data_IF_048596025558
#
_entry.id   IF_048596025558
#
_cell.length_a   1.000
_cell.length_b   1.000
_cell.length_c   1.000
_cell.angle_alpha   90.00
_cell.angle_beta   90.00
_cell.angle_gamma   90.00
#
_symmetry.space_group_name_H-M   'P 1'
#
loop_
_entity.id
_entity.type
_entity.pdbx_description
1 polymer ?
#
# COMPACT_ATOMS: atom_id res chain seq x y z
N UNK A 1 -25.23 -14.71 -3.09
CA UNK A 1 -23.88 -14.41 -3.93
C UNK A 1 -23.13 -13.51 -3.00
N UNK A 2 -21.77 -13.96 -2.23
CA UNK A 2 -20.75 -12.88 -2.03
C UNK A 2 -20.56 -12.06 -2.76
N UNK A 3 -20.15 -10.30 -2.41
CA UNK A 3 -19.94 -9.81 -3.21
C UNK A 3 -18.07 -9.71 -2.85
N UNK A 4 -17.42 -9.25 -4.04
CA UNK A 4 -15.82 -9.44 -3.77
C UNK A 4 -15.55 -7.75 -2.81
N UNK A 5 -14.82 -7.61 -2.09
CA UNK A 5 -14.80 -6.66 -0.80
C UNK A 5 -13.35 -6.30 -1.73
N UNK A 6 -13.55 -4.72 -2.01
CA UNK A 6 -12.22 -4.40 -2.46
C UNK A 6 -11.44 -3.22 -1.27
N UNK A 7 -11.03 -3.34 -1.02
CA UNK A 7 -10.47 -1.99 0.38
C UNK A 7 -9.40 -1.23 -0.35
N UNK A 8 -9.70 0.24 -0.51
CA UNK A 8 -8.89 1.09 -1.46
C UNK A 8 -8.09 1.84 -0.09
N UNK A 9 -7.17 2.72 -0.26
CA UNK A 9 -6.14 3.38 0.99
C UNK A 9 -5.93 4.73 -0.10
N UNK A 10 -5.17 5.92 0.28
CA UNK A 10 -4.86 6.62 -0.55
C UNK A 10 -3.13 7.18 0.64
N UNK A 11 -2.00 7.15 -0.67
CA UNK A 11 -0.99 7.86 0.04
C UNK A 11 -0.31 8.52 0.05
N UNK A 12 -0.29 9.99 0.39
CA UNK A 12 -0.02 11.27 -0.42
C UNK A 12 1.39 11.51 1.13
N UNK A 13 2.74 11.06 1.08
CA UNK A 13 3.37 11.26 1.77
C UNK A 13 4.72 10.49 1.81
N UNK A 14 6.03 10.92 2.32
CA UNK A 14 7.64 10.29 2.16
C UNK A 14 6.86 9.30 2.89
N UNK A 15 7.49 8.30 1.58
CA UNK A 15 8.13 6.67 2.59
C UNK A 15 9.34 6.89 3.76
N UNK A 16 8.72 6.68 4.87
CA UNK A 16 9.30 6.72 6.44
C UNK A 16 8.36 5.95 7.36
N UNK A 17 8.79 5.54 8.55
CA UNK A 17 8.66 4.43 9.83
C UNK A 17 6.81 4.38 9.37
N UNK A 18 6.22 5.66 9.84
CA UNK A 18 4.68 6.13 10.05
C UNK A 18 4.13 5.33 9.41
N UNK A 19 4.34 5.84 7.94
CA UNK A 19 3.92 5.29 6.39
C UNK A 19 3.96 3.75 5.78
N UNK A 20 5.59 3.13 6.39
CA UNK A 20 5.39 2.12 6.01
C UNK A 20 4.17 1.32 7.05
N UNK A 21 4.16 1.36 8.56
CA UNK A 21 3.83 0.57 9.62
C UNK A 21 1.67 0.78 8.97
N UNK A 22 1.65 1.98 8.65
CA UNK A 22 0.05 2.04 8.30
C UNK A 22 0.23 1.26 7.10
N UNK A 23 0.66 1.22 6.14
CA UNK A 23 0.72 0.47 4.79
C UNK A 23 0.62 -1.15 4.95
N UNK A 24 1.57 -1.43 6.09
CA UNK A 24 1.49 -3.13 6.48
C UNK A 24 0.44 -3.53 7.42
N UNK A 25 -0.10 -2.68 8.22
CA UNK A 25 -1.51 -2.40 9.03
C UNK A 25 -2.94 -2.54 7.97
N UNK A 26 -2.93 -2.11 6.71
CA UNK A 26 -3.59 -2.03 6.06
C UNK A 26 -3.84 -3.13 4.89
N UNK A 27 -2.36 -3.49 4.90
CA UNK A 27 -2.60 -5.26 4.37
C UNK A 27 -2.82 -5.98 4.92
N UNK A 28 -2.50 -5.92 6.88
CA UNK A 28 -3.21 -6.83 7.38
C UNK A 28 -4.77 -6.93 7.83
N UNK A 29 -5.35 -5.82 7.78
CA UNK A 29 -6.24 -5.47 7.57
C UNK A 29 -7.38 -5.98 5.98
N UNK A 30 -6.83 -5.99 5.14
CA UNK A 30 -7.56 -6.28 3.78
C UNK A 30 -7.67 -7.94 3.85
N UNK A 31 -6.29 -8.39 4.84
CA UNK A 31 -6.22 -10.07 5.06
C UNK A 31 -7.36 -10.52 5.80
N UNK A 32 -7.71 -9.74 7.06
CA UNK A 32 -8.56 -9.92 7.75
C UNK A 32 -9.88 -9.74 8.01
N UNK A 33 -10.21 -9.15 6.42
CA UNK A 33 -11.46 -8.91 6.03
C UNK A 33 -11.81 -9.93 4.79
N UNK A 34 -10.47 -10.51 4.99
CA UNK A 34 -10.77 -11.58 3.12
C UNK A 34 -11.30 -10.34 1.84
N UNK A 35 -10.48 -9.01 1.98
CA UNK A 35 -10.84 -8.69 0.86
C UNK A 35 -10.32 -9.44 -0.34
N UNK A 36 -10.75 -8.91 -1.45
CA UNK A 36 -10.27 -9.87 -2.71
C UNK A 36 -9.04 -9.21 -3.61
N UNK A 37 -8.98 -7.79 -3.37
CA UNK A 37 -7.90 -7.09 -3.69
C UNK A 37 -7.65 -5.35 -2.81
N UNK A 38 -6.63 -5.31 -1.85
CA UNK A 38 -6.43 -3.83 -1.63
C UNK A 38 -5.38 -2.92 -2.81
N UNK A 39 -6.07 -1.49 -2.72
CA UNK A 39 -6.03 -1.07 -3.69
C UNK A 39 -5.07 0.23 -2.74
N UNK A 40 -3.99 0.65 -3.35
CA UNK A 40 -3.01 1.75 -2.48
C UNK A 40 -2.75 2.87 -3.48
N UNK A 41 -3.57 3.57 -3.33
CA UNK A 41 -3.63 5.11 -4.31
C UNK A 41 -2.47 5.76 -3.73
N UNK A 42 -0.87 6.06 -4.66
CA UNK A 42 0.08 6.42 -4.51
C UNK A 42 0.68 7.77 -4.84
N UNK A 43 0.92 8.44 -4.47
CA UNK A 43 1.71 10.06 -4.24
C UNK A 43 2.85 10.04 -3.06
N UNK A 44 3.74 9.69 -3.43
CA UNK A 44 5.39 10.09 -2.93
C UNK A 44 6.42 10.41 -3.99
N UNK A 45 7.28 11.43 -2.80
CA UNK A 45 8.07 12.14 -3.48
C UNK A 45 9.74 11.00 -3.10
N UNK A 46 9.23 9.98 -2.13
CA UNK A 46 10.18 8.47 -2.07
C UNK A 46 10.60 8.74 -0.55
N UNK A 47 11.37 8.11 -0.04
CA UNK A 47 11.90 8.31 1.45
C UNK A 47 12.98 7.58 1.42
N UNK A 48 12.53 6.58 2.93
CA UNK A 48 13.52 6.11 3.53
C UNK A 48 13.75 4.60 2.62
N UNK A 49 14.89 4.18 2.69
CA UNK A 49 14.82 2.41 1.78
C UNK A 49 14.64 1.54 2.97
N UNK A 50 14.82 1.41 4.26
CA UNK A 50 14.57 0.70 5.01
C UNK A 50 13.06 0.75 5.45
N UNK A 51 12.09 1.62 5.32
CA UNK A 51 10.70 1.76 5.14
C UNK A 51 10.18 0.86 4.03
N UNK A 52 11.13 1.18 3.04
CA UNK A 52 10.80 0.58 1.79
C UNK A 52 10.63 -0.68 1.25
N UNK A 53 12.11 -1.18 2.29
CA UNK A 53 12.00 -2.96 2.29
C UNK A 53 10.75 -3.02 3.23
N UNK A 54 10.64 -2.63 4.01
CA UNK A 54 9.69 -3.36 5.00
C UNK A 54 8.09 -3.81 4.28
N UNK A 55 7.67 -2.24 3.52
CA UNK A 55 6.90 -2.41 2.65
C UNK A 55 6.84 -4.05 1.89
N UNK A 56 7.85 -3.44 0.90
CA UNK A 56 8.33 -4.87 -0.18
C UNK A 56 7.71 -6.25 0.68
N UNK A 57 8.26 -6.37 1.61
CA UNK A 57 8.50 -7.84 2.37
C UNK A 57 7.09 -7.96 2.35
N UNK A 58 6.56 -6.93 3.30
CA UNK A 58 5.29 -7.29 3.61
C UNK A 58 4.12 -7.13 2.58
N UNK A 59 4.47 -6.39 1.04
CA UNK A 59 3.24 -7.11 -0.23
C UNK A 59 3.85 -8.43 -0.77
N UNK A 60 4.69 -8.64 -0.49
CA UNK A 60 5.63 -10.20 -1.33
C UNK A 60 5.11 -11.28 0.06
N UNK A 61 4.55 -10.94 1.25
CA UNK A 61 4.21 -11.90 2.24
C UNK A 61 3.05 -11.97 2.08
N UNK A 62 1.65 -11.32 1.10
CA UNK A 62 0.33 -10.98 1.64
C UNK A 62 -0.43 -12.14 0.96
N UNK A 63 -1.19 -12.43 1.25
CA UNK A 63 -2.14 -13.44 0.90
C UNK A 63 -3.55 -12.98 0.15
N UNK A 64 -3.06 -11.08 0.32
CA UNK A 64 -4.61 -10.53 -0.13
C UNK A 64 -4.06 -9.71 -1.82
N UNK A 65 -4.18 -9.84 -2.74
CA UNK A 65 -3.57 -9.13 -3.62
C UNK A 65 -3.39 -7.68 -3.58
N UNK A 66 -2.25 -7.20 -4.06
CA UNK A 66 -1.96 -5.88 -3.37
C UNK A 66 -1.85 -5.58 -4.84
N UNK A 67 -2.53 -3.86 -5.38
CA UNK A 67 -2.30 -3.20 -6.51
C UNK A 67 -1.44 -1.77 -6.23
N UNK A 68 -0.78 -1.14 -6.12
CA UNK A 68 -0.22 0.00 -5.90
C UNK A 68 -0.85 0.86 -7.37
N UNK A 69 -1.77 2.17 -7.21
CA UNK A 69 -2.26 2.58 -8.62
C UNK A 69 -1.18 3.85 -8.22
N UNK A 70 -0.03 4.42 -9.13
CA UNK A 70 0.03 6.07 -8.77
C UNK A 70 -1.34 7.23 -9.46
N UNK A 71 -1.58 8.01 -8.20
CA UNK A 71 -2.72 8.25 -8.74
C UNK A 71 -2.44 9.39 -7.43
N UNK A 72 -3.62 11.07 -8.22
CA UNK A 72 -4.33 11.17 -9.21
C UNK A 72 -3.32 11.67 -9.88
N UNK A 73 -4.15 11.90 -11.18
CA UNK A 73 -2.89 12.48 -12.58
C UNK A 73 -2.21 13.83 -12.04
N UNK A 74 -0.60 13.57 -12.49
CA UNK A 74 0.14 14.36 -12.00
C UNK A 74 1.12 13.71 -10.34
N UNK A 75 0.21 12.68 -10.07
CA UNK A 75 0.98 12.00 -8.86
C UNK A 75 2.31 11.27 -8.74
N UNK A 76 3.10 11.30 -8.27
CA UNK A 76 4.09 10.46 -8.90
C UNK A 76 4.65 9.29 -7.84
N UNK A 77 5.13 8.72 -8.46
CA UNK A 77 6.08 7.47 -7.11
C UNK A 77 7.52 7.33 -7.72
N UNK A 78 8.22 7.88 -6.80
CA UNK A 78 9.49 8.25 -6.75
C UNK A 78 10.45 7.67 -5.91
N UNK A 79 11.76 7.82 -6.43
CA UNK A 79 12.66 6.85 -5.77
C UNK A 79 12.26 5.74 -4.90
N UNK A 80 11.72 5.93 -3.41
CA UNK A 80 11.28 4.48 -2.50
C UNK A 80 9.81 4.03 -2.94
N UNK A 81 8.55 4.78 -3.57
CA UNK A 81 7.98 5.06 -3.96
C UNK A 81 7.61 3.96 -4.93
#
# INVERSE_FOLDING_TARGET
MSYASILKITVKAPIHPITSEYIRDTIDRAEKENASLLIIALNTPGGLDTSMREIIERILSSKTPVLVYVSPSGARAASAG
#
